data_IF_135371026353
#
_entry.id   IF_135371026353
#
_cell.length_a   1.000
_cell.length_b   1.000
_cell.length_c   1.000
_cell.angle_alpha   90.00
_cell.angle_beta   90.00
_cell.angle_gamma   90.00
#
_symmetry.space_group_name_H-M   'P 1'
#
loop_
_entity.id
_entity.type
_entity.pdbx_description
1 polymer ?
#
# COMPACT_ATOMS: atom_id res chain seq x y z
N UNK A 1 -18.53 -6.92 -13.42
CA UNK A 1 -17.06 -7.09 -12.14
C UNK A 1 -18.28 -7.50 -11.33
N UNK A 2 -19.55 -7.54 -11.04
CA UNK A 2 -20.27 -8.02 -9.83
C UNK A 2 -20.79 -9.05 -9.76
N UNK A 3 -20.93 -9.72 -11.39
CA UNK A 3 -21.20 -11.33 -11.80
C UNK A 3 -19.91 -11.99 -11.13
N UNK A 4 -18.46 -10.99 -11.31
CA UNK A 4 -17.10 -11.83 -11.44
C UNK A 4 -17.11 -12.25 -9.46
N UNK A 5 -17.61 -10.90 -8.90
CA UNK A 5 -17.68 -11.44 -7.21
C UNK A 5 -18.64 -12.13 -6.58
N UNK A 6 -19.62 -12.23 -7.01
CA UNK A 6 -21.05 -13.32 -7.26
C UNK A 6 -19.80 -15.06 -7.31
N UNK A 7 -19.20 -15.16 -8.27
CA UNK A 7 -19.14 -15.93 -8.81
C UNK A 7 -17.66 -16.45 -7.81
N UNK A 8 -16.68 -15.59 -7.40
CA UNK A 8 -15.59 -15.60 -6.37
C UNK A 8 -16.50 -16.65 -4.92
N UNK A 9 -17.42 -16.00 -4.47
CA UNK A 9 -18.39 -16.65 -3.61
C UNK A 9 -18.98 -17.97 -3.48
N UNK A 10 -18.90 -18.51 -4.47
CA UNK A 10 -19.72 -19.84 -4.99
C UNK A 10 -18.68 -21.00 -4.38
N UNK A 11 -17.48 -20.69 -4.27
CA UNK A 11 -16.68 -21.92 -4.52
C UNK A 11 -15.76 -22.14 -2.92
N UNK A 12 -15.77 -22.02 -1.55
CA UNK A 12 -15.84 -21.66 -0.82
C UNK A 12 -16.70 -22.71 0.49
N UNK A 13 -17.94 -23.58 -0.03
CA UNK A 13 -18.46 -24.80 0.72
C UNK A 13 -17.60 -25.69 0.59
N UNK A 14 -16.58 -25.84 1.01
CA UNK A 14 -15.82 -27.33 2.05
C UNK A 14 -16.31 -27.28 2.79
N UNK A 15 -17.08 -28.85 3.01
CA UNK A 15 -17.77 -29.36 4.12
C UNK A 15 -16.88 -29.29 5.27
N UNK A 16 -17.49 -28.88 6.62
CA UNK A 16 -16.84 -28.91 7.84
C UNK A 16 -16.73 -30.54 8.50
N UNK A 17 -15.98 -30.80 8.40
CA UNK A 17 -15.70 -32.06 9.62
C UNK A 17 -16.05 -32.01 10.79
N UNK A 18 -17.14 -32.64 11.07
CA UNK A 18 -17.07 -32.81 12.55
C UNK A 18 -16.37 -33.04 13.29
N UNK A 19 -15.60 -32.35 14.53
CA UNK A 19 -14.44 -32.96 15.35
C UNK A 19 -14.37 -32.08 16.75
N UNK A 20 -14.73 -32.46 17.60
CA UNK A 20 -14.57 -32.13 19.30
C UNK A 20 -13.96 -30.97 19.88
N UNK A 21 -15.30 -30.98 20.77
CA UNK A 21 -15.08 -30.09 21.64
C UNK A 21 -13.76 -30.33 23.07
N UNK A 22 -13.52 -29.74 23.09
CA UNK A 22 -12.20 -29.43 24.31
C UNK A 22 -12.23 -28.58 25.11
N UNK A 23 -12.68 -28.66 26.67
CA UNK A 23 -12.27 -27.66 27.92
C UNK A 23 -11.67 -26.75 27.07
N UNK A 24 -11.99 -25.41 27.51
CA UNK A 24 -10.71 -24.05 28.03
C UNK A 24 -11.73 -23.78 29.55
N UNK A 25 -10.52 -23.57 30.86
CA UNK A 25 -10.72 -23.17 31.62
C UNK A 25 -10.58 -21.60 31.25
N UNK A 26 -11.74 -21.23 32.33
CA UNK A 26 -11.49 -19.44 33.28
C UNK A 26 -10.45 -19.35 33.77
N UNK A 27 -10.15 -18.48 33.07
CA UNK A 27 -8.91 -17.63 33.94
C UNK A 27 -9.49 -15.82 34.04
N UNK A 28 -10.45 -15.30 35.15
CA UNK A 28 -10.22 -14.16 35.21
C UNK A 28 -8.66 -13.74 35.70
N UNK A 29 -9.26 -12.20 35.30
CA UNK A 29 -7.88 -11.41 35.53
C UNK A 29 -8.07 -9.55 35.37
N UNK A 30 -8.95 -9.40 36.37
CA UNK A 30 -9.40 -7.82 36.42
C UNK A 30 -7.84 -7.00 36.40
N UNK A 31 -7.75 -5.99 35.48
CA UNK A 31 -6.96 -4.52 35.82
C UNK A 31 -7.43 -3.45 35.87
N UNK A 32 -8.22 -2.90 36.83
CA UNK A 32 -8.63 -1.50 36.68
C UNK A 32 -7.41 -0.50 36.51
N UNK A 33 -7.34 -0.01 35.96
CA UNK A 33 -6.37 1.13 35.82
C UNK A 33 -6.75 3.13 34.94
N UNK A 34 -7.41 3.63 36.70
CA UNK A 34 -7.79 4.63 36.13
C UNK A 34 -6.24 6.26 35.76
N UNK A 35 -6.76 6.84 35.30
CA UNK A 35 -6.32 7.68 35.22
C UNK A 35 -7.17 9.55 34.30
N UNK A 36 -7.26 9.77 35.42
CA UNK A 36 -7.50 10.96 35.45
C UNK A 36 -6.59 11.94 34.68
N UNK A 37 -6.48 12.83 33.77
CA UNK A 37 -6.10 13.81 33.71
C UNK A 37 -6.50 14.70 32.41
N UNK A 38 -7.24 15.74 32.19
CA UNK A 38 -7.65 16.76 31.55
C UNK A 38 -6.63 17.80 31.73
N UNK A 39 -6.06 18.19 30.13
CA UNK A 39 -5.68 19.66 30.18
C UNK A 39 -6.04 19.95 28.66
N UNK A 40 -6.26 21.49 28.42
CA UNK A 40 -7.35 21.67 27.13
C UNK A 40 -6.02 22.16 25.97
N UNK A 41 -7.02 22.31 25.16
CA UNK A 41 -5.98 23.02 23.87
C UNK A 41 -7.40 23.76 23.06
N UNK A 42 -7.20 24.98 22.79
CA UNK A 42 -6.60 26.08 22.49
C UNK A 42 -7.31 26.03 20.95
N UNK A 43 -8.22 26.52 20.92
CA UNK A 43 -8.92 27.48 19.60
C UNK A 43 -7.65 28.28 18.69
N UNK A 44 -7.19 27.63 17.52
CA UNK A 44 -6.21 28.61 16.63
C UNK A 44 -7.12 28.48 15.05
N UNK A 45 -7.40 29.37 14.71
CA UNK A 45 -7.83 29.57 13.52
C UNK A 45 -7.08 29.52 12.69
N UNK A 46 -6.60 28.78 11.04
CA UNK A 46 -5.79 28.31 10.20
C UNK A 46 -6.35 28.67 8.83
N UNK A 47 -6.54 29.53 8.36
CA UNK A 47 -6.66 29.98 6.63
C UNK A 47 -5.74 28.93 5.53
N UNK A 48 -6.91 28.17 4.84
CA UNK A 48 -6.68 27.75 3.95
C UNK A 48 -5.97 28.00 2.89
N UNK A 49 -4.83 28.52 2.83
CA UNK A 49 -3.83 29.03 1.52
C UNK A 49 -3.64 28.16 0.17
N UNK A 50 -4.08 28.68 -0.76
CA UNK A 50 -4.11 27.77 -1.90
C UNK A 50 -2.75 28.26 -2.33
N UNK A 51 -1.92 27.58 -2.63
CA UNK A 51 -0.66 27.76 -3.49
C UNK A 51 -0.48 27.35 -5.15
N UNK A 52 -1.41 28.62 -5.56
CA UNK A 52 -0.61 28.56 -7.42
C UNK A 52 0.67 28.51 -6.87
N UNK A 53 1.43 27.27 -8.04
CA UNK A 53 3.21 28.04 -8.31
C UNK A 53 2.88 27.99 -9.89
N UNK A 54 2.82 28.52 -10.36
CA UNK A 54 3.53 28.70 -11.97
C UNK A 54 5.00 29.27 -11.73
N UNK A 55 5.82 29.22 -12.82
CA UNK A 55 6.73 28.88 -12.69
C UNK A 55 7.92 29.28 -12.52
N UNK A 56 9.08 28.82 -12.25
CA UNK A 56 10.45 29.40 -12.56
C UNK A 56 11.24 28.50 -12.50
N UNK A 57 11.76 29.14 -14.14
CA UNK A 57 12.90 29.11 -14.57
C UNK A 57 14.60 28.53 -14.14
N UNK A 58 14.58 27.76 -14.45
CA UNK A 58 16.38 26.95 -13.83
C UNK A 58 17.05 27.89 -14.89
N UNK A 59 17.79 28.25 -14.44
CA UNK A 59 18.97 29.51 -14.95
C UNK A 59 20.49 28.27 -15.39
N UNK A 60 21.30 28.34 -16.26
CA UNK A 60 22.03 27.29 -16.51
C UNK A 60 23.11 28.81 -15.28
N UNK A 61 24.10 27.74 -14.51
CA UNK A 61 24.90 28.30 -14.02
C UNK A 61 26.10 28.02 -15.23
N UNK A 62 26.86 29.69 -15.62
CA UNK A 62 27.91 30.00 -16.28
C UNK A 62 29.14 28.56 -15.88
N UNK A 63 29.55 28.75 -16.52
CA UNK A 63 31.13 27.75 -16.28
C UNK A 63 31.82 29.03 -15.83
N UNK A 64 32.07 28.77 -14.93
CA UNK A 64 33.65 29.72 -14.26
C UNK A 64 34.82 28.43 -14.21
N UNK A 65 35.97 29.01 -15.53
CA UNK A 65 36.96 28.15 -15.40
C UNK A 65 37.95 28.77 -14.76
N UNK A 66 38.20 28.18 -13.58
CA UNK A 66 38.90 28.05 -12.38
C UNK A 66 40.37 27.65 -13.23
N UNK A 67 41.19 28.50 -13.24
CA UNK A 67 42.93 28.46 -13.72
C UNK A 67 43.54 28.01 -12.36
N UNK A 68 43.81 26.70 -12.54
CA UNK A 68 44.91 26.30 -11.82
C UNK A 68 45.81 26.81 -12.04
N UNK A 69 46.72 27.28 -11.63
CA UNK A 69 48.37 27.62 -10.97
C UNK A 69 48.91 26.70 -10.88
N UNK A 70 49.94 26.18 -11.53
CA UNK A 70 50.75 24.89 -11.42
C UNK A 70 52.08 25.52 -10.68
N UNK A 71 52.31 24.75 -9.60
CA UNK A 71 53.43 25.33 -8.45
C UNK A 71 54.13 23.89 -8.45
N UNK A 72 54.82 23.84 -9.41
CA UNK A 72 56.04 22.93 -9.23
C UNK A 72 57.02 23.12 -7.78
N UNK A 73 57.10 21.65 -6.68
CA UNK A 73 58.09 21.91 -5.55
C UNK A 73 58.05 20.09 -5.72
N UNK A 74 59.76 20.28 -6.19
CA UNK A 74 60.14 19.48 -6.23
C UNK A 74 60.41 18.74 -5.08
N UNK A 75 60.57 17.66 -4.52
CA UNK A 75 61.10 17.48 -3.04
C UNK A 75 61.74 15.64 -3.14
N UNK A 76 62.84 15.31 -3.03
CA UNK A 76 63.35 14.58 -3.27
C UNK A 76 63.23 13.34 -2.46
N UNK A 77 63.90 11.97 -3.02
CA UNK A 77 64.07 10.94 -1.92
C UNK A 77 63.38 10.39 -0.44
N UNK A 78 62.82 9.04 -0.37
CA UNK A 78 63.17 7.90 -0.11
C UNK A 78 63.55 6.88 -0.51
N UNK A 79 63.57 6.12 -0.20
CA UNK A 79 64.04 4.28 -0.95
C UNK A 79 63.02 3.60 0.25
N UNK A 80 61.93 3.38 -0.06
CA UNK A 80 61.44 2.60 0.69
C UNK A 80 60.64 0.90 0.21
N UNK A 81 61.24 -0.05 0.43
CA UNK A 81 60.97 -0.93 0.33
C UNK A 81 59.98 -1.87 -0.07
N UNK A 82 59.51 -1.99 -1.34
CA UNK A 82 58.47 -2.33 -1.89
C UNK A 82 58.27 -3.99 -1.68
N UNK A 83 57.13 -3.99 -0.49
CA UNK A 83 56.36 -5.43 -0.23
C UNK A 83 55.13 -4.92 -1.49
N UNK A 84 55.62 -6.54 -2.06
CA UNK A 84 54.28 -7.23 -3.17
C UNK A 84 53.67 -7.14 -2.07
N UNK A 85 52.71 -6.44 -2.17
CA UNK A 85 51.39 -6.41 -1.54
C UNK A 85 50.64 -7.30 -2.56
N UNK A 86 50.01 -8.33 -3.35
CA UNK A 86 48.93 -9.17 -4.17
C UNK A 86 47.90 -8.12 -3.91
N UNK A 87 47.77 -6.95 -5.13
CA UNK A 87 46.63 -6.30 -5.37
C UNK A 87 45.31 -7.35 -5.47
N UNK A 88 44.73 -7.71 -4.63
CA UNK A 88 43.71 -8.82 -5.05
C UNK A 88 42.49 -7.54 -6.63
N UNK A 89 42.44 -7.71 -7.35
CA UNK A 89 41.62 -7.77 -7.99
C UNK A 89 40.30 -7.33 -7.47
N UNK A 90 40.07 -6.43 -6.75
CA UNK A 90 39.34 -5.97 -6.06
C UNK A 90 37.84 -5.47 -7.50
N UNK A 91 36.69 -6.80 -7.52
CA UNK A 91 36.23 -6.82 -8.99
C UNK A 91 35.36 -5.00 -8.37
N UNK A 92 35.76 -4.28 -9.24
CA UNK A 92 34.73 -2.86 -9.25
C UNK A 92 33.97 -3.78 -9.28
N UNK A 93 32.86 -3.30 -8.57
CA UNK A 93 31.10 -3.32 -8.87
C UNK A 93 30.76 -2.59 -10.32
N UNK A 94 31.01 -2.95 -11.05
CA UNK A 94 30.46 -2.02 -12.35
C UNK A 94 29.43 -0.95 -11.97
N UNK A 95 30.13 0.07 -10.83
CA UNK A 95 28.85 0.99 -11.48
C UNK A 95 27.47 0.92 -12.47
N UNK A 96 27.03 0.52 -12.07
CA UNK A 96 25.42 0.45 -12.76
C UNK A 96 24.75 1.94 -13.98
N UNK A 97 25.86 1.87 -14.90
CA UNK A 97 25.40 2.62 -15.78
C UNK A 97 23.55 2.94 -15.35
N UNK A 98 23.46 4.09 -14.72
CA UNK A 98 21.67 4.56 -14.79
C UNK A 98 21.13 4.91 -16.19
N UNK A 99 21.82 5.64 -16.61
CA UNK A 99 21.26 6.47 -18.07
C UNK A 99 21.38 5.08 -18.84
N UNK A 100 21.96 4.41 -18.71
CA UNK A 100 21.63 2.82 -19.92
C UNK A 100 20.41 2.57 -20.04
N UNK A 101 20.79 2.06 -18.22
CA UNK A 101 19.45 1.10 -17.41
C UNK A 101 18.25 2.14 -17.82
N UNK A 102 18.14 3.84 -17.09
CA UNK A 102 17.11 4.46 -17.97
C UNK A 102 16.27 4.22 -19.32
N UNK A 103 17.34 4.20 -20.28
CA UNK A 103 16.93 4.34 -21.76
C UNK A 103 16.06 2.95 -22.08
N UNK A 104 16.56 1.83 -22.03
CA UNK A 104 15.84 0.70 -21.55
C UNK A 104 14.68 0.87 -21.58
N UNK A 105 14.24 1.57 -20.59
CA UNK A 105 13.13 1.53 -19.79
C UNK A 105 12.42 2.89 -20.12
N UNK A 106 12.79 3.90 -21.30
CA UNK A 106 11.67 4.49 -21.41
C UNK A 106 10.83 4.03 -22.34
N UNK A 107 9.29 5.03 -22.31
CA UNK A 107 7.78 4.76 -22.54
C UNK A 107 8.02 6.23 -23.20
N UNK A 108 6.91 5.75 -24.65
CA UNK A 108 6.33 6.64 -25.28
C UNK A 108 5.21 7.14 -24.57
N UNK A 109 4.61 8.69 -24.75
CA UNK A 109 3.96 9.25 -24.18
C UNK A 109 2.18 8.52 -24.00
N UNK A 110 2.22 8.14 -25.00
CA UNK A 110 1.11 7.20 -25.00
C UNK A 110 1.11 5.64 -24.14
N UNK A 111 2.09 5.35 -24.30
CA UNK A 111 2.29 4.13 -22.98
C UNK A 111 2.02 4.81 -21.92
N UNK A 112 2.96 6.25 -21.47
CA UNK A 112 2.84 6.38 -20.14
C UNK A 112 0.93 6.97 -19.84
N UNK A 113 0.53 7.63 -21.03
CA UNK A 113 -0.94 7.50 -20.67
C UNK A 113 -1.16 6.32 -20.41
N UNK A 114 -1.42 5.36 -21.30
CA UNK A 114 -1.90 3.98 -20.24
C UNK A 114 -1.63 3.64 -19.29
N UNK A 115 -0.07 3.37 -18.54
CA UNK A 115 0.26 3.57 -17.26
C UNK A 115 -1.13 4.50 -16.13
N UNK A 116 -0.93 5.70 -16.39
CA UNK A 116 -1.79 6.28 -15.96
C UNK A 116 -3.27 5.77 -15.71
N UNK A 117 -3.99 5.23 -16.77
CA UNK A 117 -5.55 4.98 -16.84
C UNK A 117 -5.54 3.32 -16.33
N UNK A 118 -4.75 2.20 -16.45
CA UNK A 118 -4.76 0.94 -15.57
C UNK A 118 -4.21 1.34 -14.34
N UNK A 119 -4.03 2.27 -13.59
CA UNK A 119 -3.48 2.33 -11.77
C UNK A 119 -5.30 2.27 -11.07
N UNK A 120 -6.47 3.10 -11.86
CA UNK A 120 -7.55 3.18 -11.41
C UNK A 120 -8.18 1.99 -11.42
N UNK A 121 -8.16 1.19 -11.93
CA UNK A 121 -9.08 -0.13 -11.27
C UNK A 121 -9.31 -0.48 -10.01
N UNK A 122 -7.79 -1.00 -9.54
CA UNK A 122 -7.54 -1.25 -8.29
C UNK A 122 -8.50 -0.29 -6.65
N UNK A 123 -8.05 1.50 -7.60
CA UNK A 123 -8.88 1.94 -6.37
C UNK A 123 -10.04 2.14 -6.36
N UNK A 124 -10.82 2.41 -7.90
CA UNK A 124 -11.88 2.14 -7.80
C UNK A 124 -13.17 1.00 -7.30
N UNK A 125 -12.29 0.11 -7.34
CA UNK A 125 -12.43 -1.81 -6.43
C UNK A 125 -12.81 -1.06 -4.94
N UNK A 126 -11.81 -0.74 -4.50
CA UNK A 126 -11.53 -0.32 -2.94
C UNK A 126 -12.85 0.35 -2.16
N UNK A 127 -12.73 1.53 -3.22
CA UNK A 127 -14.20 2.55 -3.03
C UNK A 127 -15.57 1.90 -2.61
N UNK A 128 -15.72 1.04 -4.17
CA UNK A 128 -17.08 1.03 -4.48
C UNK A 128 -17.05 -0.55 -3.52
N UNK A 129 -16.44 -1.29 -3.14
CA UNK A 129 -16.57 -2.50 -2.11
C UNK A 129 -16.71 -1.88 -0.71
N UNK A 130 -16.12 -0.32 -0.04
CA UNK A 130 -16.30 -0.01 0.96
C UNK A 130 -18.25 0.56 1.18
N UNK A 131 -18.32 1.15 -0.51
CA UNK A 131 -19.14 1.89 -0.52
C UNK A 131 -20.75 0.82 -0.28
N UNK A 132 -20.48 0.05 -1.58
CA UNK A 132 -21.39 -0.79 -1.42
C UNK A 132 -21.65 -1.66 -0.42
N UNK A 133 -21.43 -1.57 0.81
CA UNK A 133 -21.35 -2.65 1.75
C UNK A 133 -20.99 -4.07 1.64
N UNK A 134 -20.28 -4.53 -0.16
CA UNK A 134 -20.09 -5.90 -0.48
C UNK A 134 -19.10 -6.75 0.74
N UNK A 135 -18.52 -5.78 1.60
CA UNK A 135 -17.64 -6.60 2.57
C UNK A 135 -18.72 -7.10 3.86
N UNK A 136 -20.14 -6.96 3.64
CA UNK A 136 -20.75 -7.82 5.01
C UNK A 136 -21.37 -8.80 4.17
N UNK A 137 -20.98 -10.08 4.36
CA UNK A 137 -21.77 -11.23 3.57
C UNK A 137 -23.07 -11.19 4.32
N UNK A 138 -24.34 -11.51 2.91
CA UNK A 138 -25.56 -12.09 3.52
C UNK A 138 -25.53 -13.11 4.71
N UNK A 139 -24.90 -14.29 4.34
CA UNK A 139 -24.61 -15.28 5.08
C UNK A 139 -24.45 -15.16 6.75
N UNK A 140 -23.44 -14.11 6.93
CA UNK A 140 -23.20 -13.71 8.20
C UNK A 140 -24.53 -13.07 8.80
N UNK A 141 -25.02 -12.00 8.02
CA UNK A 141 -26.49 -11.87 8.46
C UNK A 141 -27.29 -12.63 9.43
N UNK A 142 -27.56 -13.56 8.37
CA UNK A 142 -28.66 -14.80 8.50
C UNK A 142 -28.23 -15.42 9.50
N UNK A 143 -26.71 -16.26 9.76
CA UNK A 143 -26.29 -16.64 10.96
C UNK A 143 -26.46 -15.75 12.07
N UNK A 144 -26.11 -14.41 12.78
CA UNK A 144 -26.16 -13.59 13.53
C UNK A 144 -27.78 -13.19 13.86
N UNK A 145 -29.01 -12.99 13.19
CA UNK A 145 -30.15 -13.24 13.12
C UNK A 145 -30.55 -14.37 14.24
N UNK A 146 -29.75 -15.36 14.59
CA UNK A 146 -30.39 -16.18 15.23
C UNK A 146 -30.02 -15.86 16.59
N UNK A 147 -28.82 -15.30 16.47
CA UNK A 147 -27.75 -14.84 18.23
C UNK A 147 -28.58 -13.87 18.46
N UNK A 148 -28.88 -13.11 17.89
CA UNK A 148 -29.68 -11.75 17.92
C UNK A 148 -30.58 -11.70 18.85
N UNK A 149 -31.90 -12.38 18.20
CA UNK A 149 -33.11 -12.60 19.09
C UNK A 149 -33.26 -13.06 20.52
N UNK A 150 -31.65 -13.84 21.20
CA UNK A 150 -31.60 -13.95 22.20
C UNK A 150 -30.91 -12.84 23.06
N UNK A 151 -30.45 -12.07 22.83
CA UNK A 151 -29.57 -11.05 23.24
C UNK A 151 -29.61 -9.62 23.89
N UNK A 152 -29.31 -8.98 24.59
CA UNK A 152 -29.42 -7.52 25.43
C UNK A 152 -29.80 -6.59 24.24
N UNK A 153 -30.10 -5.47 25.06
CA UNK A 153 -30.76 -4.42 24.21
C UNK A 153 -29.62 -3.85 23.23
N UNK A 154 -29.84 -3.32 21.61
CA UNK A 154 -29.21 -2.94 20.94
C UNK A 154 -28.76 -1.79 20.66
N UNK A 155 -27.32 -1.11 20.73
CA UNK A 155 -27.35 0.32 20.83
C UNK A 155 -27.14 0.93 19.12
N UNK A 156 -28.57 1.32 18.60
CA UNK A 156 -28.72 1.55 17.41
C UNK A 156 -28.30 2.94 16.85
N UNK A 157 -26.82 3.61 17.81
CA UNK A 157 -26.38 5.03 17.68
C UNK A 157 -25.40 4.90 16.56
N UNK A 158 -24.49 3.26 16.08
CA UNK A 158 -24.13 2.95 15.82
C UNK A 158 -24.08 2.86 14.05
N UNK A 159 -26.05 2.38 14.09
CA UNK A 159 -26.31 2.07 12.36
C UNK A 159 -26.80 3.34 11.97
N UNK A 160 -25.64 3.67 10.29
CA UNK A 160 -25.81 3.98 9.27
C UNK A 160 -26.83 3.93 8.60
N UNK A 161 -27.94 4.97 8.10
CA UNK A 161 -28.88 5.23 7.61
C UNK A 161 -28.81 6.04 6.72
N UNK A 162 -28.07 6.10 5.18
CA UNK A 162 -28.22 6.31 3.96
C UNK A 162 -28.96 6.37 2.94
N UNK A 163 -29.83 7.04 2.57
CA UNK A 163 -30.55 6.36 1.36
C UNK A 163 -29.78 6.81 -0.11
N UNK A 164 -28.23 6.58 -0.23
CA UNK A 164 -27.56 7.12 -1.77
C UNK A 164 -27.15 5.89 -1.17
N UNK A 165 -26.58 5.01 0.30
CA UNK A 165 -25.94 4.05 0.38
C UNK A 165 -26.78 2.75 1.16
N UNK A 166 -27.59 2.32 0.57
CA UNK A 166 -28.97 1.54 1.21
C UNK A 166 -28.24 0.35 2.42
N UNK A 167 -26.99 -0.20 1.71
CA UNK A 167 -26.39 -1.20 2.19
C UNK A 167 -25.19 -1.07 3.13
N UNK A 168 -24.48 0.35 3.52
CA UNK A 168 -23.64 0.52 4.28
C UNK A 168 -24.32 0.80 5.81
N UNK A 169 -24.86 -0.43 6.54
CA UNK A 169 -25.65 -0.47 7.37
C UNK A 169 -24.77 0.26 8.42
N UNK A 170 -23.33 -0.04 8.54
CA UNK A 170 -22.57 0.36 9.39
C UNK A 170 -21.10 0.94 8.94
N UNK A 171 -20.22 1.76 9.75
CA UNK A 171 -18.87 1.52 9.50
C UNK A 171 -18.32 0.75 9.02
N UNK A 172 -17.37 0.35 8.45
CA UNK A 172 -16.36 -0.81 8.03
C UNK A 172 -15.38 -0.87 8.79
N UNK A 173 -15.14 -2.14 9.17
CA UNK A 173 -13.62 -2.26 9.65
C UNK A 173 -12.55 -2.19 9.64
N UNK A 174 -11.77 -1.72 10.94
CA UNK A 174 -10.93 -0.49 10.61
C UNK A 174 -9.51 -0.98 9.35
N UNK A 175 -9.06 -2.84 9.80
CA UNK A 175 -8.10 -3.14 8.85
C UNK A 175 -8.86 -3.33 7.46
N UNK A 176 -10.36 -3.17 7.34
CA UNK A 176 -10.23 -3.07 5.49
C UNK A 176 -10.39 -1.45 4.96
N UNK A 177 -10.83 -0.76 6.39
CA UNK A 177 -10.17 0.62 5.91
C UNK A 177 -8.93 1.46 5.31
N UNK A 178 -7.83 0.48 6.62
CA UNK A 178 -6.64 0.25 6.10
C UNK A 178 -6.29 0.03 4.39
N UNK A 179 -6.52 -0.75 4.33
CA UNK A 179 -6.47 -1.57 2.83
C UNK A 179 -7.01 -0.74 2.32
N UNK A 180 -7.77 -0.08 2.05
CA UNK A 180 -9.01 0.71 0.89
C UNK A 180 -8.16 2.29 1.14
N UNK A 181 -7.67 2.52 1.97
CA UNK A 181 -6.83 3.41 2.09
C UNK A 181 -5.37 3.75 1.68
N UNK A 182 -4.53 2.69 1.70
CA UNK A 182 -3.81 2.52 1.09
C UNK A 182 -3.62 2.85 -0.31
N UNK A 183 -4.26 1.82 -1.30
CA UNK A 183 -4.57 1.45 -2.20
C UNK A 183 -4.81 3.02 -3.23
N UNK A 184 -6.10 3.38 -1.83
CA UNK A 184 -6.55 4.85 -2.75
C UNK A 184 -6.10 5.92 -2.50
N UNK A 185 -5.17 6.39 -1.62
CA UNK A 185 -4.75 7.31 -1.55
C UNK A 185 -3.21 6.66 -2.21
N UNK A 186 -2.39 6.00 -2.77
CA UNK A 186 -1.66 5.59 -3.58
C UNK A 186 -2.26 6.31 -5.19
N UNK A 187 -3.38 5.79 -6.06
CA UNK A 187 -3.74 5.94 -7.32
C UNK A 187 -3.53 7.37 -7.77
N UNK A 188 -4.05 8.40 -6.99
CA UNK A 188 -3.80 9.42 -7.61
C UNK A 188 -2.59 10.25 -7.58
N UNK A 189 -1.44 9.21 -7.04
CA UNK A 189 -0.05 10.36 -7.07
C UNK A 189 0.60 9.26 -8.21
N UNK A 190 0.32 8.26 -8.66
CA UNK A 190 0.79 7.26 -9.55
C UNK A 190 -0.15 7.86 -10.71
N UNK A 191 -1.27 8.37 -10.94
CA UNK A 191 -2.07 9.14 -11.88
C UNK A 191 -0.88 10.29 -12.18
N UNK A 192 -0.94 10.63 -11.55
CA UNK A 192 -0.31 11.90 -12.01
C UNK A 192 0.74 11.98 -12.16
N UNK A 193 2.05 10.81 -11.68
CA UNK A 193 3.30 10.76 -12.35
C UNK A 193 3.28 10.24 -13.79
N UNK A 194 2.57 9.48 -14.04
CA UNK A 194 2.16 8.57 -15.29
C UNK A 194 1.58 9.88 -16.16
N UNK A 195 0.79 10.64 -15.92
CA UNK A 195 0.26 11.55 -16.50
C UNK A 195 1.00 12.65 -17.08
N UNK A 196 1.37 13.75 -16.16
CA UNK A 196 2.52 14.32 -16.31
C UNK A 196 3.95 14.40 -17.30
N UNK A 197 4.20 13.05 -17.19
CA UNK A 197 5.38 12.21 -17.86
C UNK A 197 4.75 11.97 -19.70
N UNK A 198 3.57 11.75 -19.63
CA UNK A 198 3.11 11.64 -20.88
C UNK A 198 3.11 12.94 -21.65
N UNK A 199 3.16 14.44 -20.83
CA UNK A 199 2.51 15.54 -21.74
C UNK A 199 3.80 16.36 -21.46
N UNK A 200 4.91 16.52 -20.25
CA UNK A 200 5.37 17.48 -20.16
C UNK A 200 7.01 16.97 -20.39
N UNK A 201 7.59 15.72 -20.12
CA UNK A 201 9.11 15.17 -19.67
C UNK A 201 9.32 15.30 -21.60
N UNK A 202 10.42 15.97 -22.27
CA UNK A 202 11.05 15.91 -23.37
C UNK A 202 11.58 14.36 -22.65
N UNK A 203 12.24 13.52 -23.95
CA UNK A 203 12.84 12.40 -23.61
C UNK A 203 14.30 13.15 -23.42
N UNK A 204 14.72 12.40 -22.40
CA UNK A 204 16.31 12.94 -21.83
C UNK A 204 16.64 13.21 -20.42
N UNK A 205 15.48 14.08 -19.99
CA UNK A 205 15.37 14.80 -18.96
C UNK A 205 15.50 13.57 -17.76
N UNK A 206 16.55 13.38 -16.43
CA UNK A 206 16.55 12.75 -15.51
C UNK A 206 14.90 12.23 -14.78
N UNK A 207 14.15 11.23 -15.22
CA UNK A 207 13.05 11.31 -14.85
C UNK A 207 13.39 10.14 -13.57
N UNK A 208 14.49 10.27 -12.72
CA UNK A 208 14.61 9.58 -11.35
C UNK A 208 14.65 10.41 -10.07
N UNK A 209 14.57 11.80 -10.28
CA UNK A 209 14.66 12.89 -9.43
C UNK A 209 13.21 14.00 -9.46
N UNK A 210 12.48 13.35 -10.53
CA UNK A 210 11.26 14.16 -10.44
C UNK A 210 10.25 13.58 -9.56
N UNK A 211 9.76 15.07 -8.51
CA UNK A 211 8.95 14.90 -7.30
C UNK A 211 7.70 13.97 -7.17
N UNK A 212 7.27 14.18 -8.51
CA UNK A 212 5.97 12.85 -8.44
C UNK A 212 6.05 11.51 -8.81
N UNK A 213 7.62 11.32 -9.14
CA UNK A 213 7.94 9.58 -9.39
C UNK A 213 8.11 9.37 -7.87
N UNK A 214 8.93 10.12 -7.45
CA UNK A 214 9.63 10.45 -5.98
C UNK A 214 8.36 10.27 -4.38
N UNK A 215 6.71 10.68 -5.18
CA UNK A 215 5.77 10.56 -4.61
C UNK A 215 4.92 9.19 -4.76
N UNK A 216 4.85 9.20 -6.03
CA UNK A 216 4.23 7.77 -6.35
C UNK A 216 5.15 6.75 -5.75
N UNK A 217 6.67 6.50 -5.71
CA UNK A 217 7.46 5.81 -4.83
C UNK A 217 6.97 5.51 -3.34
N UNK A 218 7.02 6.62 -2.83
CA UNK A 218 6.56 7.02 -1.89
C UNK A 218 5.19 6.20 -1.33
N UNK A 219 4.50 6.26 -1.97
CA UNK A 219 3.42 6.01 -1.63
C UNK A 219 3.04 4.63 -1.45
N UNK A 220 3.90 4.05 -2.36
CA UNK A 220 3.98 2.67 -2.54
C UNK A 220 4.58 1.96 -0.86
N UNK A 221 5.09 2.79 -0.41
CA UNK A 221 5.55 2.18 1.08
C UNK A 221 4.23 2.94 2.25
N UNK A 222 3.72 3.71 1.97
CA UNK A 222 2.80 3.86 2.58
C UNK A 222 1.65 3.52 2.63
N UNK A 223 0.94 2.69 0.77
CA UNK A 223 0.58 1.19 1.25
C UNK A 223 0.44 0.34 1.81
N UNK A 224 2.34 -0.29 1.55
CA UNK A 224 2.51 -1.39 1.95
C UNK A 224 2.70 -1.23 3.72
N UNK A 225 2.67 -0.38 4.51
CA UNK A 225 2.48 -0.09 5.93
C UNK A 225 0.86 -0.44 6.07
N UNK A 226 -0.31 0.58 5.16
CA UNK A 226 -1.76 0.27 5.73
C UNK A 226 -1.79 -1.79 5.66
N UNK A 227 -1.23 -2.30 4.21
CA UNK A 227 -1.56 -3.30 4.00
C UNK A 227 -1.31 -4.30 5.47
N UNK A 228 0.21 -3.90 6.17
CA UNK A 228 0.35 -4.34 7.12
C UNK A 228 -0.43 -4.57 8.08
N UNK A 229 -1.46 -3.15 8.38
CA UNK A 229 -2.70 -3.62 9.48
C UNK A 229 -2.83 -4.47 8.50
N UNK A 230 -4.03 -4.02 7.46
CA UNK A 230 -4.83 -4.80 6.90
C UNK A 230 -4.69 -6.44 6.92
N UNK A 231 -3.60 -7.00 6.76
CA UNK A 231 -3.58 -8.47 6.77
C UNK A 231 -3.11 -8.85 8.39
N UNK A 232 -2.90 -8.73 9.39
CA UNK A 232 -2.83 -8.79 10.65
C UNK A 232 -3.70 -8.62 11.85
N UNK A 233 -4.32 -7.14 11.72
CA UNK A 233 -5.58 -6.51 12.49
C UNK A 233 -4.37 -6.14 13.87
N UNK A 234 -3.47 -5.91 13.66
CA UNK A 234 -2.20 -5.53 14.82
C UNK A 234 -2.02 -4.59 14.76
N UNK A 235 -2.42 -3.61 15.76
CA UNK A 235 -1.56 -2.33 15.47
C UNK A 235 0.40 -2.21 16.21
N UNK A 236 0.77 -3.38 16.52
CA UNK A 236 2.12 -3.64 16.90
C UNK A 236 2.73 -3.74 15.75
N UNK A 237 2.09 -4.54 15.19
CA UNK A 237 2.44 -5.26 13.87
C UNK A 237 2.73 -3.94 13.00
N UNK A 238 1.45 -3.54 13.11
CA UNK A 238 1.56 -2.29 11.88
C UNK A 238 2.58 -1.15 12.14
N UNK A 239 2.79 -0.92 13.60
CA UNK A 239 3.85 -0.05 13.85
C UNK A 239 5.30 0.10 13.48
N UNK A 240 5.74 -1.01 13.44
CA UNK A 240 7.12 -1.63 13.03
C UNK A 240 6.68 -1.87 12.02
N UNK A 241 6.15 -2.31 11.16
CA UNK A 241 5.93 -1.91 9.39
C UNK A 241 6.21 -0.35 9.41
N UNK A 242 5.04 0.53 9.97
CA UNK A 242 5.03 1.91 9.33
C UNK A 242 6.39 2.57 9.95
N UNK A 243 7.23 2.21 10.39
CA UNK A 243 8.53 2.48 11.11
C UNK A 243 9.14 2.34 9.59
N UNK A 244 9.57 1.11 9.06
CA UNK A 244 10.15 0.80 8.09
C UNK A 244 9.78 1.40 7.03
N UNK A 245 8.34 1.45 7.01
CA UNK A 245 8.34 1.84 5.33
C UNK A 245 8.54 3.76 5.38
N UNK A 246 8.47 4.67 6.64
CA UNK A 246 8.99 5.77 6.63
C UNK A 246 9.87 5.80 6.79
N UNK A 247 10.65 5.52 6.93
CA UNK A 247 12.25 5.39 6.36
C UNK A 247 12.57 4.99 5.55
N UNK A 248 11.84 4.73 4.23
CA UNK A 248 12.18 3.94 3.04
C UNK A 248 11.35 5.35 2.16
N UNK A 249 10.35 5.99 2.70
CA UNK A 249 9.61 7.43 2.57
C UNK A 249 10.53 8.17 2.54
N UNK A 250 11.46 8.46 3.34
CA UNK A 250 11.96 9.72 3.54
C UNK A 250 13.24 9.60 2.96
N UNK A 251 13.84 8.56 2.13
CA UNK A 251 15.17 7.82 1.45
C UNK A 251 14.77 8.30 0.21
N UNK A 252 13.36 8.37 -0.49
CA UNK A 252 12.88 8.30 -1.55
C UNK A 252 13.39 10.16 -1.87
N UNK A 253 13.58 10.51 -1.01
CA UNK A 253 13.46 12.24 -1.05
C UNK A 253 15.07 12.71 -0.72
N UNK A 254 15.85 11.78 -0.36
CA UNK A 254 17.32 12.40 -0.39
C UNK A 254 18.15 12.83 -1.81
N UNK A 255 19.07 13.32 -2.25
CA UNK A 255 19.34 13.66 -3.30
C UNK A 255 19.92 12.25 -4.36
N UNK A 256 20.47 11.73 -3.67
CA UNK A 256 20.85 10.27 -4.77
C UNK A 256 19.88 9.18 -5.10
N UNK A 257 19.32 8.91 -5.85
CA UNK A 257 18.44 7.57 -5.81
C UNK A 257 19.21 6.36 -6.35
N UNK A 258 19.00 5.39 -5.53
CA UNK A 258 19.59 4.34 -5.78
C UNK A 258 18.30 2.79 -6.32
N UNK A 259 18.20 2.69 -7.40
CA UNK A 259 16.81 2.03 -8.29
C UNK A 259 17.11 0.62 -7.90
N UNK A 260 18.31 -0.21 -7.40
CA UNK A 260 18.20 -1.43 -6.78
C UNK A 260 18.50 -1.62 -5.58
N UNK A 261 18.45 -1.02 -4.78
CA UNK A 261 18.13 -0.52 -2.82
C UNK A 261 16.95 -0.30 -3.19
N UNK A 262 16.00 0.39 -3.77
CA UNK A 262 14.41 1.00 -3.80
C UNK A 262 13.66 -0.32 -3.98
N UNK A 263 14.25 -0.74 -4.95
CA UNK A 263 13.81 -2.38 -5.38
C UNK A 263 13.89 -3.35 -4.39
N UNK A 264 14.69 -3.36 -3.58
CA UNK A 264 14.70 -4.15 -2.47
C UNK A 264 13.99 -3.62 -1.24
N UNK A 265 13.95 -2.83 -0.82
CA UNK A 265 12.93 -2.10 -0.19
C UNK A 265 11.24 -2.16 -0.39
N UNK A 266 10.90 -2.30 -1.23
CA UNK A 266 9.59 -2.64 -2.22
C UNK A 266 9.35 -3.92 -1.34
N UNK A 267 10.82 -4.96 -1.87
CA UNK A 267 10.58 -6.21 -2.16
C UNK A 267 10.20 -6.47 -0.24
N UNK A 268 11.13 -5.91 0.64
CA UNK A 268 11.07 -6.33 1.82
C UNK A 268 9.80 -5.83 2.33
N UNK A 269 8.98 -4.98 1.68
CA UNK A 269 7.66 -3.89 2.23
C UNK A 269 6.60 -5.12 1.87
N UNK A 270 6.95 -5.98 0.95
CA UNK A 270 6.00 -6.53 0.02
C UNK A 270 5.96 -8.25 1.37
N UNK A 271 7.03 -8.65 1.37
CA UNK A 271 7.20 -9.86 2.34
C UNK A 271 6.27 -9.68 3.80
N UNK A 272 6.63 -8.19 4.22
CA UNK A 272 6.71 -7.91 6.16
C UNK A 272 5.48 -8.18 6.08
N UNK A 273 4.66 -7.50 5.11
CA UNK A 273 3.14 -7.15 5.03
C UNK A 273 2.39 -8.70 4.75
N UNK A 274 3.00 -9.38 4.22
CA UNK A 274 2.45 -11.06 3.70
C UNK A 274 3.05 -11.85 4.95
N UNK A 275 3.66 -11.73 5.49
CA UNK A 275 3.87 -12.75 6.88
C UNK A 275 2.91 -12.77 7.61
N UNK A 276 1.94 -12.01 8.16
CA UNK A 276 0.61 -12.30 9.09
C UNK A 276 -0.15 -13.59 8.01
N UNK A 277 -0.58 -13.73 6.80
CA UNK A 277 -1.03 -14.56 6.25
C UNK A 277 -0.40 -16.13 6.20
N UNK A 278 0.85 -16.31 6.53
CA UNK A 278 1.47 -17.42 6.54
C UNK A 278 1.30 -17.93 8.32
N UNK A 279 1.37 -16.70 9.19
CA UNK A 279 1.00 -16.98 10.17
C UNK A 279 -0.25 -17.52 10.42
N UNK A 280 -1.09 -17.37 10.21
CA UNK A 280 -2.63 -17.44 10.54
C UNK A 280 -2.92 -18.90 9.34
N UNK A 281 -2.04 -19.21 8.79
CA UNK A 281 -2.46 -20.45 8.01
C UNK A 281 -3.17 -20.57 6.79
N UNK A 282 -3.06 -18.92 5.99
CA UNK A 282 -3.80 -18.66 4.92
C UNK A 282 -3.59 -19.16 3.69
N UNK A 283 -3.17 -20.39 3.72
CA UNK A 283 -1.69 -20.87 2.37
C UNK A 283 -2.37 -20.39 1.03
N UNK A 284 -3.51 -20.62 0.79
CA UNK A 284 -4.27 -20.21 -0.47
C UNK A 284 -4.31 -18.59 -0.99
N UNK A 285 -4.29 -17.75 -0.05
CA UNK A 285 -4.92 -16.65 -0.14
C UNK A 285 -2.64 -16.20 -0.21
N UNK A 286 -1.99 -16.63 0.01
CA UNK A 286 -1.05 -16.22 0.09
C UNK A 286 -0.06 -16.64 -1.39
N UNK A 287 -0.41 -17.90 -1.48
CA UNK A 287 0.41 -18.26 -2.84
C UNK A 287 -0.87 -17.46 -3.87
N UNK A 288 -2.34 -17.24 -3.83
CA UNK A 288 -2.97 -16.93 -4.97
C UNK A 288 -1.82 -15.39 -5.00
N UNK A 289 -1.47 -14.40 -4.11
CA UNK A 289 -0.75 -12.93 -3.86
C UNK A 289 0.41 -13.01 -4.28
N UNK A 290 1.23 -14.24 -4.09
CA UNK A 290 2.48 -13.85 -4.14
C UNK A 290 2.69 -14.84 -6.04
N UNK A 291 1.84 -15.31 -6.49
CA UNK A 291 1.69 -15.69 -7.88
C UNK A 291 1.40 -14.27 -8.52
N UNK A 292 0.81 -13.47 -7.95
CA UNK A 292 0.24 -12.60 -9.18
C UNK A 292 1.33 -11.26 -8.51
N UNK A 293 2.49 -11.49 -7.60
CA UNK A 293 3.32 -10.51 -7.43
C UNK A 293 4.87 -10.57 -8.46
N UNK A 294 4.28 -12.16 -8.29
CA UNK A 294 5.68 -12.72 -9.11
C UNK A 294 5.72 -12.83 -10.66
N UNK A 295 4.51 -12.42 -10.66
CA UNK A 295 4.05 -11.69 -12.48
C UNK A 295 4.58 -10.45 -12.70
N UNK A 296 3.82 -9.49 -11.63
CA UNK A 296 4.01 -8.39 -11.43
C UNK A 296 5.73 -7.86 -11.51
N UNK A 297 6.41 -8.83 -10.56
CA UNK A 297 7.94 -8.21 -10.61
C UNK A 297 9.11 -8.61 -11.40
N UNK A 298 8.19 -9.97 -12.31
CA UNK A 298 8.85 -9.64 -14.19
C UNK A 298 8.58 -9.06 -14.67
N UNK A 299 7.29 -8.43 -14.53
CA UNK A 299 6.93 -7.28 -15.81
C UNK A 299 7.50 -6.57 -15.50
N UNK A 300 7.56 -5.73 -14.16
CA UNK A 300 8.52 -4.35 -13.73
C UNK A 300 9.97 -4.67 -13.81
N UNK A 301 10.58 -6.48 -13.70
CA UNK A 301 11.80 -5.97 -13.57
C UNK A 301 12.75 -6.36 -14.92
N UNK A 302 12.14 -6.86 -15.86
CA UNK A 302 12.65 -7.43 -17.10
C UNK A 302 11.87 -6.71 -18.01
N UNK A 303 10.82 -5.87 -17.97
CA UNK A 303 10.28 -5.39 -19.31
C UNK A 303 10.60 -6.39 -20.48
N UNK A 304 9.55 -7.61 -20.14
CA UNK A 304 9.62 -8.35 -21.70
C UNK A 304 8.92 -7.76 -22.82
N UNK A 305 7.45 -6.85 -22.43
CA UNK A 305 7.35 -6.19 -23.83
C UNK A 305 7.51 -5.04 -23.93
N UNK A 306 8.64 -4.54 -23.42
CA UNK A 306 8.90 -3.21 -23.34
C UNK A 306 8.12 -2.09 -22.44
N UNK A 307 7.38 -1.03 -22.55
CA UNK A 307 7.21 0.05 -22.30
C UNK A 307 6.30 -0.24 -21.90
N UNK A 308 5.45 -1.14 -22.94
CA UNK A 308 3.64 -1.99 -21.96
C UNK A 308 3.75 -2.67 -20.80
N UNK A 309 4.62 -3.06 -20.13
CA UNK A 309 5.25 -3.85 -19.41
C UNK A 309 4.42 -3.19 -18.16
N UNK A 310 4.68 -2.18 -17.98
CA UNK A 310 4.28 -1.66 -16.70
C UNK A 310 2.95 -1.12 -16.74
N UNK A 311 2.18 -0.96 -17.99
CA UNK A 311 0.57 -1.37 -18.41
C UNK A 311 -0.24 -2.65 -17.48
N UNK A 312 0.52 -3.60 -18.18
CA UNK A 312 0.05 -4.90 -17.96
C UNK A 312 0.28 -5.22 -16.17
N UNK A 313 1.85 -4.74 -15.65
CA UNK A 313 1.63 -4.67 -14.46
C UNK A 313 0.71 -4.19 -13.23
N UNK A 314 0.01 -3.05 -14.33
CA UNK A 314 -0.96 -2.31 -13.04
C UNK A 314 -2.41 -3.32 -13.30
N UNK A 315 -2.44 -3.94 -14.48
CA UNK A 315 -3.50 -4.27 -14.87
C UNK A 315 -3.72 -5.78 -13.78
N UNK A 316 -2.37 -6.41 -13.90
CA UNK A 316 -2.36 -7.92 -12.88
C UNK A 316 -1.99 -7.25 -11.64
N UNK A 317 -1.98 -6.04 -10.89
CA UNK A 317 -1.74 -5.51 -9.70
C UNK A 317 -3.32 -5.14 -9.26
N UNK A 318 -4.44 -4.82 -10.02
CA UNK A 318 -5.67 -4.48 -9.92
C UNK A 318 -6.82 -6.00 -9.43
N UNK A 319 -5.84 -7.02 -9.50
CA UNK A 319 -6.23 -8.13 -8.98
C UNK A 319 -6.17 -8.38 -7.46
N UNK A 320 -4.96 -7.27 -7.40
CA UNK A 320 -4.15 -7.60 -5.72
C UNK A 320 -5.79 -7.10 -4.56
N UNK A 321 -6.48 -6.03 -4.94
CA UNK A 321 -6.81 -5.17 -3.72
C UNK A 321 -8.55 -6.06 -3.41
N UNK A 322 -9.29 -6.95 -4.12
CA UNK A 322 -10.06 -7.88 -4.12
C UNK A 322 -9.40 -8.86 -2.99
N UNK A 323 -8.08 -9.52 -2.88
CA UNK A 323 -7.65 -10.53 -2.26
C UNK A 323 -7.67 -10.09 -1.02
N UNK A 324 -6.92 -8.98 -0.79
CA UNK A 324 -6.34 -8.11 0.52
C UNK A 324 -7.32 -7.70 1.46
N UNK A 325 -8.65 -7.03 0.92
CA UNK A 325 -10.13 -6.64 0.85
C UNK A 325 -10.86 -7.91 2.01
N UNK A 326 -10.62 -9.09 1.30
CA UNK A 326 -11.75 -10.27 1.39
C UNK A 326 -10.71 -10.61 3.19
N UNK A 327 -9.81 -10.31 2.88
CA UNK A 327 -8.83 -10.95 3.86
C UNK A 327 -8.60 -9.87 5.13
N UNK A 328 -8.94 -9.20 4.78
CA UNK A 328 -8.91 -7.79 5.86
C UNK A 328 -10.71 -8.04 6.80
N UNK A 329 -11.49 -8.41 6.05
CA UNK A 329 -12.73 -8.65 6.59
C UNK A 329 -12.77 -9.59 7.20
N UNK A 330 -11.32 -10.96 7.03
CA UNK A 330 -11.83 -12.40 7.82
C UNK A 330 -10.78 -11.97 9.31
N UNK A 331 -10.49 -11.03 9.12
CA UNK A 331 -9.82 -10.60 10.45
C UNK A 331 -10.34 -10.49 11.63
N UNK A 332 -9.70 -11.29 13.02
CA UNK A 332 -10.80 -11.14 14.31
C UNK A 332 -10.51 -9.83 14.57
N UNK A 333 -10.23 -8.83 14.47
CA UNK A 333 -10.05 -7.50 14.45
C UNK A 333 -11.70 -6.65 14.27
N UNK A 334 -12.13 -7.30 12.84
CA UNK A 334 -12.72 -7.09 12.21
C UNK A 334 -14.44 -7.87 12.72
N UNK A 335 -14.41 -8.82 13.45
CA UNK A 335 -15.59 -9.22 13.97
C UNK A 335 -16.48 -8.77 14.71
N UNK A 336 -16.00 -7.43 15.67
CA UNK A 336 -17.01 -6.91 16.27
C UNK A 336 -17.91 -6.00 15.57
N UNK A 337 -17.14 -5.49 14.43
CA UNK A 337 -17.81 -4.60 13.65
C UNK A 337 -18.57 -5.00 12.84
N UNK A 338 -18.24 -6.31 12.59
CA UNK A 338 -19.21 -6.95 11.02
C UNK A 338 -20.86 -7.29 12.14
N UNK A 339 -20.59 -7.80 13.44
CA UNK A 339 -21.29 -7.94 14.40
C UNK A 339 -22.57 -6.19 14.66
N UNK A 340 -22.25 -6.27 14.83
CA UNK A 340 -22.81 -4.22 14.37
C UNK A 340 -23.21 -4.29 13.47
N UNK A 341 -22.67 -4.46 11.94
CA UNK A 341 -23.18 -4.07 11.21
C UNK A 341 -24.52 -5.17 10.85
N UNK A 342 -23.96 -6.29 10.90
CA UNK A 342 -25.27 -6.99 10.94
C UNK A 342 -26.31 -7.25 11.65
N UNK A 343 -26.56 -6.79 12.96
CA UNK A 343 -28.00 -6.10 13.40
C UNK A 343 -28.18 -4.94 13.06
N UNK A 344 -27.31 -3.69 12.30
CA UNK A 344 -27.96 -2.56 11.67
C UNK A 344 -28.69 -3.04 10.29
N UNK A 345 -28.49 -3.84 9.90
CA UNK A 345 -28.95 -4.87 8.64
C UNK A 345 -30.45 -5.38 8.84
N UNK A 346 -30.07 -6.08 10.10
CA UNK A 346 -31.66 -6.73 10.56
C UNK A 346 -32.65 -5.50 10.76
N UNK A 347 -32.38 -4.42 11.64
CA UNK A 347 -33.51 -3.60 11.94
C UNK A 347 -33.66 -2.70 10.85
N UNK A 348 -32.62 -2.51 9.60
CA UNK A 348 -33.22 -2.02 8.30
C UNK A 348 -33.99 -2.79 7.82
N UNK A 349 -33.96 -3.80 7.73
CA UNK A 349 -35.16 -4.99 7.40
C UNK A 349 -36.24 -4.87 7.92
N UNK A 350 -36.52 -4.62 9.01
CA UNK A 350 -37.66 -5.02 9.84
C UNK A 350 -38.32 -3.39 9.78
N UNK A 351 -37.68 -2.19 9.68
CA UNK A 351 -38.33 -1.54 9.21
C UNK A 351 -38.91 -0.82 7.95
N UNK A 352 -38.32 -1.72 6.56
CA UNK A 352 -38.39 -1.76 5.38
C UNK A 352 -40.16 -2.65 5.20
N UNK A 353 -40.18 -3.35 6.06
CA UNK A 353 -41.70 -4.06 6.79
C UNK A 353 -42.99 -3.77 6.97
N UNK A 354 -42.49 -2.49 7.78
CA UNK A 354 -43.45 -1.73 8.91
C UNK A 354 -43.72 -0.19 7.69
N UNK A 355 -43.11 0.37 6.93
CA UNK A 355 -43.52 1.38 6.04
C UNK A 355 -44.30 1.20 4.26
#
# INVERSE_FOLDING_TARGET
MLEMIEKQRGITTSKSETGSTLHQSSQDLVETVGHDGGVGMGTSDGSIFFMDTDELTTSSPSLLVEQQTSTDLKSDTSTSKRRKHKDGKQKSFDELDVDKYMAKREMSPFQERMNAVTVMPGAFYCIMFVLSGAWLSPSFVQEHSKSVMAAAPFDDTQCLNWSWMPHLHAAPPIPLVAAALGIVAHAPFSFIYHWKFAHRLPAGLPRTNHWSRRMDQAMIHFCSACMAYATSGRVDFFLVNALFNLDCIYRHFTPKVYPRRNQMRIFLSLVAYTIPLLRRGDWDLFFKLWSLFTVSGWLFGQYPIGGWSHSVFHIVMAFVPPLLMTAAVELPASHKQLEVAAQCALLAKDNLVVS
#
